data_IF_984886461145
#
_entry.id   IF_984886461145
#
_cell.length_a   1.000
_cell.length_b   1.000
_cell.length_c   1.000
_cell.angle_alpha   90.00
_cell.angle_beta   90.00
_cell.angle_gamma   90.00
#
_symmetry.space_group_name_H-M   'P 1'
#
loop_
_entity.id
_entity.type
_entity.pdbx_description
1 polymer ?
#
# COMPACT_ATOMS: atom_id res chain seq x y z
N UNK A 1 -1.60 -16.21 10.91
CA UNK A 1 -0.51 -17.07 9.98
C UNK A 1 -0.03 -15.78 9.09
N UNK A 2 1.34 -15.61 8.86
CA UNK A 2 1.61 -14.50 7.50
C UNK A 2 0.88 -13.93 6.73
N UNK A 3 0.31 -15.50 6.01
CA UNK A 3 -0.89 -15.27 5.00
C UNK A 3 -1.91 -14.03 5.42
N UNK A 4 -2.52 -14.80 6.78
CA UNK A 4 -3.61 -13.73 7.20
C UNK A 4 -3.38 -12.31 7.16
N UNK A 5 -2.20 -11.95 8.16
CA UNK A 5 -1.65 -11.08 8.19
C UNK A 5 -1.64 -10.05 7.29
N UNK A 6 -0.83 -10.64 5.97
CA UNK A 6 -0.75 -10.29 4.96
C UNK A 6 -1.64 -9.19 4.56
N UNK A 7 -3.11 -10.77 4.46
CA UNK A 7 -4.41 -9.77 3.88
C UNK A 7 -4.81 -9.06 4.55
N UNK A 8 -4.78 -8.66 6.33
CA UNK A 8 -5.18 -7.85 6.85
C UNK A 8 -4.76 -6.16 6.15
N UNK A 9 -3.09 -6.45 6.08
CA UNK A 9 -2.30 -5.20 6.16
C UNK A 9 -2.80 -4.65 4.85
N UNK A 10 -2.87 -5.81 3.61
CA UNK A 10 -3.43 -4.99 2.38
C UNK A 10 -4.85 -4.83 2.21
N UNK A 11 -5.65 -5.20 3.31
CA UNK A 11 -7.03 -4.64 3.16
C UNK A 11 -6.60 -2.85 4.19
N UNK A 12 -6.23 -2.99 4.41
CA UNK A 12 -6.18 -1.53 5.04
C UNK A 12 -5.10 -0.29 4.22
N UNK A 13 -3.88 -0.66 3.66
CA UNK A 13 -3.69 0.34 2.26
C UNK A 13 -4.39 0.07 1.01
N UNK A 14 -5.23 -0.74 1.02
CA UNK A 14 -5.94 -1.11 -0.39
C UNK A 14 -7.53 0.54 0.72
N UNK A 15 -8.38 0.19 1.56
CA UNK A 15 -8.81 1.28 2.34
C UNK A 15 -7.92 2.49 2.15
N UNK A 16 -6.57 3.26 3.01
CA UNK A 16 -6.49 4.07 2.63
C UNK A 16 -5.96 4.79 1.02
N UNK A 17 -6.07 3.62 0.14
CA UNK A 17 -5.51 3.99 -1.22
C UNK A 17 -7.07 4.65 -1.97
N UNK A 18 -8.41 4.30 -1.55
CA UNK A 18 -9.71 3.90 -2.04
C UNK A 18 -10.29 5.39 -1.42
N UNK A 19 -9.72 5.40 -0.08
CA UNK A 19 -10.32 6.58 0.65
C UNK A 19 -9.84 8.31 -0.11
N UNK A 20 -8.27 8.01 0.02
CA UNK A 20 -7.34 9.12 -0.37
C UNK A 20 -6.17 9.17 -1.97
N UNK A 21 -6.64 8.19 -2.69
CA UNK A 21 -6.51 8.35 -4.30
C UNK A 21 -4.95 8.03 -4.05
N UNK A 22 -4.14 8.08 -4.78
CA UNK A 22 -2.51 7.58 -4.91
C UNK A 22 -1.97 8.43 -3.41
N UNK A 23 -1.02 7.56 -3.18
CA UNK A 23 -0.23 8.36 -1.84
C UNK A 23 1.45 7.32 -1.82
N UNK A 24 2.04 8.06 -1.19
CA UNK A 24 3.50 7.41 -1.27
C UNK A 24 3.46 6.79 0.01
N UNK A 25 4.67 5.73 0.44
CA UNK A 25 5.09 4.93 0.85
C UNK A 25 4.52 5.86 2.58
N UNK A 26 4.95 7.04 2.88
CA UNK A 26 4.91 7.75 3.97
C UNK A 26 3.71 8.22 4.39
N UNK A 27 2.96 8.73 3.46
CA UNK A 27 1.45 9.05 3.40
C UNK A 27 0.83 7.49 3.93
N UNK A 28 0.97 6.43 3.15
CA UNK A 28 0.47 5.44 3.72
C UNK A 28 0.41 4.90 5.03
N UNK A 29 2.01 4.96 5.10
CA UNK A 29 2.09 4.41 6.67
C UNK A 29 1.90 5.40 7.35
N UNK A 30 1.71 6.48 7.29
CA UNK A 30 1.32 7.61 8.46
C UNK A 30 -0.36 7.66 8.32
N UNK A 31 -1.29 7.07 7.50
CA UNK A 31 -2.56 6.56 7.58
C UNK A 31 -2.68 5.51 7.97
N UNK A 32 -2.41 4.49 8.30
CA UNK A 32 -2.57 3.43 8.62
C UNK A 32 -1.93 2.80 9.89
N UNK A 33 -1.29 3.22 10.23
CA UNK A 33 -0.10 3.52 11.42
C UNK A 33 0.51 1.86 11.51
N UNK A 34 1.17 1.29 10.01
CA UNK A 34 1.80 0.43 10.18
C UNK A 34 3.09 0.45 9.77
N UNK A 35 3.71 -0.62 10.28
CA UNK A 35 5.59 -0.24 10.37
C UNK A 35 5.75 -0.35 8.32
N UNK A 36 7.01 -0.05 7.99
CA UNK A 36 7.20 -0.34 6.73
C UNK A 36 7.60 -1.82 6.46
N UNK A 37 7.83 -2.22 7.20
CA UNK A 37 7.83 -4.33 6.89
C UNK A 37 6.82 -4.30 6.49
N UNK A 38 5.69 -4.31 7.26
CA UNK A 38 4.41 -4.79 6.73
C UNK A 38 3.46 -3.84 5.63
N UNK A 39 3.99 -3.07 5.45
CA UNK A 39 3.40 -1.88 4.33
C UNK A 39 4.01 -2.83 3.59
N UNK A 40 5.67 -3.42 3.48
CA UNK A 40 5.88 -4.34 1.91
C UNK A 40 5.55 -5.73 2.00
N UNK A 41 4.61 -6.01 3.07
CA UNK A 41 4.19 -7.66 3.18
C UNK A 41 2.50 -7.44 2.47
N UNK A 42 1.84 -5.89 2.61
CA UNK A 42 1.02 -5.98 2.37
C UNK A 42 1.08 -5.72 0.97
N UNK A 43 1.88 -4.45 0.57
CA UNK A 43 2.08 -4.04 -0.89
C UNK A 43 2.35 -5.59 -1.76
N UNK A 44 3.22 -6.45 -1.48
CA UNK A 44 3.37 -7.64 -2.34
C UNK A 44 2.27 -8.29 -2.59
N UNK A 45 1.07 -8.44 -1.50
CA UNK A 45 -0.03 -9.23 -1.63
C UNK A 45 -0.55 -8.58 -2.88
N UNK A 46 -1.03 -7.15 -2.79
CA UNK A 46 -1.63 -6.03 -3.37
C UNK A 46 -1.32 -6.37 -5.15
N UNK A 47 -0.08 -6.39 -5.09
CA UNK A 47 0.65 -6.52 -6.64
C UNK A 47 0.55 -7.82 -6.85
N UNK A 48 0.77 -8.63 -6.16
CA UNK A 48 0.32 -10.27 -6.64
C UNK A 48 -1.10 -10.47 -7.49
N UNK A 49 -1.88 -9.79 -6.61
CA UNK A 49 -3.44 -9.84 -7.16
C UNK A 49 -3.67 -8.72 -7.65
N UNK A 50 -2.99 -7.73 -8.42
CA UNK A 50 -3.05 -7.12 -9.90
C UNK A 50 -4.00 -5.99 -9.52
N UNK A 51 -4.04 -5.31 -8.15
CA UNK A 51 -4.99 -4.18 -7.52
C UNK A 51 -4.47 -2.58 -7.26
N UNK A 52 -3.30 -2.63 -7.58
CA UNK A 52 -2.57 -1.31 -7.30
C UNK A 52 -1.62 -1.54 -8.64
N UNK A 53 -0.80 -0.09 -8.81
CA UNK A 53 -0.27 0.18 -9.52
C UNK A 53 0.84 0.79 -8.88
N UNK A 54 2.02 1.16 -9.25
CA UNK A 54 3.20 2.09 -8.42
C UNK A 54 3.56 2.77 -9.57
N UNK A 55 3.65 4.23 -9.23
CA UNK A 55 3.85 5.52 -10.39
C UNK A 55 5.11 5.78 -9.57
N UNK A 56 6.23 6.82 -10.30
CA UNK A 56 6.78 7.58 -10.00
C UNK A 56 6.74 9.03 -10.10
N UNK A 57 6.71 9.75 -9.04
CA UNK A 57 6.14 11.06 -8.97
C UNK A 57 7.01 12.39 -9.29
N UNK A 58 6.69 13.48 -9.63
CA UNK A 58 7.51 14.53 -9.81
C UNK A 58 8.94 14.53 -8.56
N UNK A 59 8.69 14.47 -7.81
CA UNK A 59 9.68 14.05 -6.88
C UNK A 59 10.74 13.25 -6.42
N UNK A 60 10.54 12.41 -7.63
CA UNK A 60 11.14 10.73 -7.88
C UNK A 60 10.72 9.86 -6.70
N UNK A 61 9.42 10.00 -6.06
CA UNK A 61 8.93 8.75 -5.17
C UNK A 61 8.32 8.29 -5.81
N UNK A 62 8.07 6.93 -5.43
CA UNK A 62 7.01 6.03 -5.65
C UNK A 62 5.65 6.45 -5.13
N UNK A 63 4.77 6.53 -5.90
CA UNK A 63 3.09 6.63 -5.64
C UNK A 63 2.66 5.17 -5.76
N UNK A 64 1.96 5.06 -5.07
CA UNK A 64 0.98 3.92 -5.17
C UNK A 64 -0.61 4.21 -5.50
N UNK A 65 -1.47 3.29 -6.05
CA UNK A 65 -2.61 3.85 -6.61
C UNK A 65 -3.42 2.22 -6.57
N UNK A 66 -5.05 2.20 -6.79
CA UNK A 66 -5.60 1.25 -7.17
C UNK A 66 -5.88 1.72 -8.45
N UNK A 67 -5.79 0.01 -8.87
CA UNK A 67 -6.05 -0.26 -10.37
C UNK A 67 -7.25 -0.10 -10.82
#
# INVERSE_FOLDING_TARGET
MLQEKAGEIAGKIWVALNENGAQTLKQIKKATKITEKDFYLGLGWLLREDKVSANENKDGELEFGLK
#
